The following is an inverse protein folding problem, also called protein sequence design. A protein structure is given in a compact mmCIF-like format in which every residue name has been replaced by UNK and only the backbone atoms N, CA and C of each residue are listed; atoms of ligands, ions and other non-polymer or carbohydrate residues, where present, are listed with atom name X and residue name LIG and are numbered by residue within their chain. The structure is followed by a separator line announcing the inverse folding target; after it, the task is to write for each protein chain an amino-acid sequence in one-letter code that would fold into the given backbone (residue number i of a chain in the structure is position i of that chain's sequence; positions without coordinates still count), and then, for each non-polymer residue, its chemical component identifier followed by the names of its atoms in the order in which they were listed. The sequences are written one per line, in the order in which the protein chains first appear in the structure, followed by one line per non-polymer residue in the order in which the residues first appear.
data_IF_539614847270
#
_entry.id   IF_539614847270
#
_cell.length_a   1.000
_cell.length_b   1.000
_cell.length_c   1.000
_cell.angle_alpha   90.00
_cell.angle_beta   90.00
_cell.angle_gamma   90.00
#
_symmetry.space_group_name_H-M   'P 1'
#
loop_
_entity.id
_entity.type
_entity.pdbx_description
1 polymer ?
#
# COMPACT_ATOMS: atom_id res chain seq x y z
N UNK A 1 51.25 -7.05 -26.63
CA UNK A 1 50.23 -7.72 -26.09
C UNK A 1 49.11 -6.57 -25.83
N UNK A 2 47.94 -6.72 -26.08
CA UNK A 2 47.12 -5.73 -26.20
C UNK A 2 45.98 -6.16 -25.33
N UNK A 3 45.66 -5.54 -24.46
CA UNK A 3 44.36 -5.37 -23.38
C UNK A 3 43.15 -5.46 -24.35
N UNK A 4 42.22 -6.25 -24.42
CA UNK A 4 41.22 -6.47 -25.10
C UNK A 4 40.29 -5.57 -23.94
N UNK A 5 40.25 -4.07 -24.25
CA UNK A 5 39.38 -3.66 -23.27
C UNK A 5 37.65 -4.66 -23.35
N UNK A 6 37.24 -4.36 -22.17
CA UNK A 6 36.18 -4.96 -21.88
C UNK A 6 35.17 -4.00 -22.15
N UNK A 7 34.69 -4.74 -23.62
CA UNK A 7 33.32 -3.68 -23.74
C UNK A 7 31.99 -3.96 -22.87
N UNK A 8 31.86 -3.06 -22.02
CA UNK A 8 30.77 -3.33 -21.56
C UNK A 8 29.57 -2.95 -22.51
N UNK A 9 28.82 -4.13 -22.51
CA UNK A 9 27.32 -4.06 -23.38
C UNK A 9 26.41 -2.75 -22.44
N UNK A 10 25.87 -1.77 -23.03
CA UNK A 10 25.17 -0.70 -22.21
C UNK A 10 24.28 -1.90 -21.87
N UNK A 11 23.20 -1.21 -20.88
CA UNK A 11 22.05 -1.59 -20.27
C UNK A 11 21.09 -1.43 -20.99
N UNK A 12 20.29 -2.18 -20.96
CA UNK A 12 18.96 -2.29 -22.02
C UNK A 12 18.19 -1.91 -20.86
N UNK A 13 17.47 -0.15 -21.05
CA UNK A 13 16.55 -0.09 -20.23
C UNK A 13 14.95 -0.19 -20.46
N UNK A 14 13.83 -0.84 -20.03
CA UNK A 14 12.31 -0.95 -20.52
C UNK A 14 11.64 0.06 -19.58
N UNK A 15 11.08 1.51 -19.84
CA UNK A 15 10.69 2.23 -18.81
C UNK A 15 9.30 2.04 -18.10
N UNK A 16 9.24 2.93 -17.04
CA UNK A 16 7.73 2.25 -16.44
C UNK A 16 6.55 2.28 -17.10
N UNK A 17 5.58 1.63 -16.94
CA UNK A 17 4.75 1.93 -17.71
C UNK A 17 3.34 0.96 -17.23
N UNK A 18 2.56 1.03 -17.06
CA UNK A 18 1.16 0.69 -16.91
C UNK A 18 1.29 -0.17 -15.36
N UNK A 19 1.70 0.73 -14.67
CA UNK A 19 2.42 0.24 -13.10
C UNK A 19 3.32 -0.59 -12.86
N UNK A 20 3.77 -0.77 -13.75
CA UNK A 20 5.54 -1.39 -14.01
C UNK A 20 6.43 -0.59 -13.20
N UNK A 21 7.48 -0.97 -12.53
CA UNK A 21 8.89 -0.68 -12.51
C UNK A 21 9.75 -0.64 -13.64
N UNK A 22 10.45 0.25 -14.00
CA UNK A 22 11.70 0.58 -15.00
C UNK A 22 12.04 -0.78 -14.76
N UNK A 23 12.95 -1.31 -16.11
CA UNK A 23 13.57 -2.56 -15.86
C UNK A 23 14.51 -2.03 -16.38
N UNK A 24 15.75 -2.60 -15.59
CA UNK A 24 17.15 -2.17 -16.24
C UNK A 24 17.62 -3.98 -16.64
N UNK A 25 17.76 -3.84 -17.81
CA UNK A 25 18.45 -5.08 -18.13
C UNK A 25 20.02 -4.80 -18.54
N UNK A 26 20.89 -6.08 -17.47
CA UNK A 26 22.05 -5.76 -17.56
C UNK A 26 23.41 -7.33 -17.88
N UNK A 27 23.83 -7.24 -19.15
CA UNK A 27 24.48 -7.95 -19.30
C UNK A 27 25.79 -8.64 -18.80
N UNK A 28 26.01 -10.08 -18.54
CA UNK A 28 26.92 -10.28 -17.50
C UNK A 28 27.57 -11.67 -18.38
N UNK A 29 29.19 -11.53 -18.27
CA UNK A 29 30.31 -12.37 -19.03
C UNK A 29 30.00 -13.61 -18.15
N UNK A 30 29.75 -13.55 -16.93
CA UNK A 30 30.23 -14.45 -15.95
C UNK A 30 29.39 -15.46 -15.63
N UNK A 31 27.90 -15.04 -15.95
CA UNK A 31 26.87 -15.73 -15.51
C UNK A 31 26.55 -16.77 -17.36
N UNK A 32 26.44 -18.04 -17.06
CA UNK A 32 26.50 -18.65 -18.18
C UNK A 32 24.88 -19.04 -18.19
N UNK A 33 24.40 -19.34 -17.42
CA UNK A 33 22.84 -19.93 -17.79
C UNK A 33 21.37 -19.57 -16.67
N UNK A 34 21.93 -18.82 -15.96
CA UNK A 34 21.03 -18.17 -14.90
C UNK A 34 20.72 -16.59 -15.05
N UNK A 35 19.33 -16.49 -15.24
CA UNK A 35 18.94 -14.95 -14.89
C UNK A 35 19.39 -14.28 -13.31
N UNK A 36 19.03 -13.51 -13.00
CA UNK A 36 18.61 -12.91 -11.04
C UNK A 36 17.96 -11.57 -11.49
N UNK A 37 17.57 -11.26 -10.69
CA UNK A 37 16.63 -9.99 -10.58
C UNK A 37 16.42 -9.48 -8.92
N UNK A 38 16.66 -8.14 -8.96
CA UNK A 38 16.71 -8.00 -7.42
C UNK A 38 15.79 -5.96 -7.76
N UNK A 39 15.20 -5.59 -6.72
CA UNK A 39 14.96 -4.52 -7.14
C UNK A 39 15.95 -3.14 -6.35
N UNK A 40 16.09 -2.03 -7.18
CA UNK A 40 17.25 -1.33 -7.03
C UNK A 40 16.87 0.02 -7.14
N UNK A 41 16.12 0.55 -5.76
CA UNK A 41 15.23 1.60 -5.33
C UNK A 41 13.95 1.34 -6.18
N UNK A 42 13.55 2.04 -7.54
CA UNK A 42 12.04 2.06 -7.77
C UNK A 42 12.41 1.19 -8.85
N UNK A 43 13.50 0.90 -9.48
CA UNK A 43 13.72 -0.19 -10.43
C UNK A 43 13.97 -1.30 -10.50
N UNK A 44 13.65 -2.12 -11.05
CA UNK A 44 13.90 -3.82 -11.38
C UNK A 44 15.73 -4.43 -12.17
N UNK A 45 16.41 -4.09 -11.08
CA UNK A 45 17.97 -5.00 -12.01
C UNK A 45 17.73 -5.77 -12.67
N UNK A 46 17.83 -6.57 -13.54
CA UNK A 46 17.85 -8.19 -14.28
C UNK A 46 19.13 -8.08 -14.93
N UNK A 47 20.03 -8.96 -14.26
CA UNK A 47 21.39 -9.67 -14.71
C UNK A 47 20.86 -11.06 -15.82
N UNK A 48 21.27 -10.71 -17.18
CA UNK A 48 20.97 -11.80 -17.86
C UNK A 48 22.39 -12.37 -18.86
N UNK A 49 22.54 -13.83 -18.53
CA UNK A 49 23.72 -13.69 -19.72
C UNK A 49 24.20 -13.40 -20.66
N UNK A 50 25.04 -13.46 -21.09
CA UNK A 50 25.69 -12.50 -22.22
C UNK A 50 24.79 -13.49 -23.58
N UNK A 51 25.19 -14.81 -23.65
CA UNK A 51 24.49 -15.36 -24.54
C UNK A 51 23.70 -16.10 -24.70
N UNK A 52 22.36 -15.29 -23.81
CA UNK A 52 21.21 -15.44 -24.05
C UNK A 52 20.52 -15.04 -25.07
N UNK A 53 19.11 -16.17 -26.46
CA UNK A 53 18.75 -15.45 -26.88
C UNK A 53 17.15 -14.32 -26.76
N UNK A 54 17.74 -13.34 -27.63
CA UNK A 54 16.50 -12.26 -26.99
C UNK A 54 14.79 -13.24 -26.90
N UNK A 55 14.51 -13.64 -27.61
CA UNK A 55 12.70 -14.19 -27.07
C UNK A 55 13.14 -14.90 -26.04
N UNK A 56 13.67 -15.63 -25.47
CA UNK A 56 14.08 -16.64 -24.48
C UNK A 56 14.02 -15.41 -23.01
N UNK A 57 15.02 -14.44 -23.61
CA UNK A 57 14.85 -13.44 -22.22
C UNK A 57 14.01 -12.57 -22.26
N UNK A 58 13.22 -12.03 -23.03
CA UNK A 58 11.81 -11.49 -22.76
C UNK A 58 10.84 -12.00 -22.22
N UNK A 59 10.81 -13.50 -22.28
CA UNK A 59 9.98 -14.18 -21.34
C UNK A 59 10.13 -14.19 -19.95
N UNK A 60 11.78 -14.74 -19.62
CA UNK A 60 12.02 -14.94 -18.65
C UNK A 60 12.26 -13.70 -17.71
N UNK A 61 12.68 -12.47 -18.15
CA UNK A 61 12.60 -11.67 -17.40
C UNK A 61 11.40 -10.88 -16.93
N UNK A 62 10.56 -10.88 -17.96
CA UNK A 62 9.24 -10.75 -17.02
C UNK A 62 8.69 -11.01 -16.16
N UNK A 63 8.27 -13.18 -16.20
CA UNK A 63 8.63 -13.54 -15.07
C UNK A 63 9.29 -13.37 -13.74
N UNK A 64 10.48 -12.76 -14.00
CA UNK A 64 11.38 -12.98 -12.68
C UNK A 64 10.91 -11.92 -12.36
N UNK A 65 10.92 -10.37 -12.84
CA UNK A 65 10.08 -8.96 -12.86
C UNK A 65 8.70 -9.27 -11.97
N UNK A 66 8.06 -9.66 -12.17
CA UNK A 66 6.42 -10.34 -11.93
C UNK A 66 6.88 -10.78 -10.44
N UNK A 67 7.52 -11.84 -10.11
CA UNK A 67 8.18 -12.69 -9.15
C UNK A 67 9.14 -11.87 -7.76
N UNK A 68 9.52 -10.56 -8.78
CA UNK A 68 10.67 -10.12 -7.49
C UNK A 68 9.81 -8.50 -7.23
N UNK A 69 8.87 -8.40 -8.39
CA UNK A 69 7.79 -7.08 -7.62
C UNK A 69 7.15 -7.75 -6.32
N UNK A 70 6.15 -8.60 -7.00
CA UNK A 70 5.27 -9.50 -5.80
C UNK A 70 5.72 -9.71 -4.20
N UNK A 71 7.38 -9.98 -4.42
CA UNK A 71 8.38 -10.56 -3.05
C UNK A 71 8.24 -9.22 -2.54
N UNK A 72 8.31 -8.03 -3.05
CA UNK A 72 9.25 -6.65 -2.35
C UNK A 72 7.45 -6.10 -1.87
N UNK A 73 6.75 -5.93 -2.72
CA UNK A 73 5.38 -5.67 -2.09
C UNK A 73 4.49 -6.09 -0.76
N UNK A 74 5.30 -7.66 -0.94
CA UNK A 74 4.57 -8.55 0.18
C UNK A 74 5.88 -8.05 1.22
N UNK A 75 6.79 -7.89 1.43
CA UNK A 75 7.81 -7.14 2.21
C UNK A 75 7.36 -5.68 2.92
N UNK A 76 6.87 -5.05 1.55
CA UNK A 76 6.86 -3.33 2.19
C UNK A 76 5.35 -3.45 3.31
N UNK A 77 4.79 -4.14 2.18
CA UNK A 77 3.43 -4.75 3.57
C UNK A 77 3.61 -5.29 4.94
N UNK A 78 4.58 -6.21 4.75
CA UNK A 78 4.92 -6.80 6.18
C UNK A 78 5.41 -5.88 7.15
N UNK A 79 6.61 -5.19 6.88
CA UNK A 79 7.30 -3.62 7.27
C UNK A 79 6.20 -2.82 7.94
N UNK A 80 5.69 -2.45 6.87
CA UNK A 80 4.48 -2.09 7.32
C UNK A 80 3.12 -1.92 8.30
N UNK A 81 3.06 -3.38 8.23
CA UNK A 81 2.38 -3.86 9.30
C UNK A 81 2.81 -3.97 10.72
N UNK A 82 4.33 -3.96 10.89
CA UNK A 82 4.84 -3.97 11.95
C UNK A 82 4.95 -2.84 12.87
N UNK A 83 5.18 -1.72 11.78
CA UNK A 83 4.95 -0.21 11.93
C UNK A 83 3.60 0.15 12.88
N UNK A 84 2.64 -0.51 11.62
CA UNK A 84 1.09 -0.27 12.67
C UNK A 84 1.04 -0.66 14.07
N UNK A 85 1.49 -1.97 14.18
CA UNK A 85 1.21 -2.44 15.29
C UNK A 85 2.36 -1.57 16.69
N UNK A 86 3.91 -1.17 16.26
CA UNK A 86 4.30 -0.91 17.41
C UNK A 86 3.30 1.00 17.29
N UNK A 87 3.44 1.52 16.40
CA UNK A 87 2.05 2.57 16.49
C UNK A 87 0.83 2.56 16.73
N UNK A 88 0.01 1.37 17.08
CA UNK A 88 -1.37 1.14 17.91
C UNK A 88 -0.41 0.93 19.53
N UNK A 89 0.96 0.27 19.41
CA UNK A 89 1.12 0.08 20.92
C UNK A 89 1.42 1.92 21.70
N UNK A 90 2.39 2.80 21.25
CA UNK A 90 2.34 3.85 21.39
C UNK A 90 1.02 4.39 21.76
N UNK A 91 0.48 4.44 21.15
CA UNK A 91 -1.35 4.86 20.96
C UNK A 91 -1.92 4.50 22.37
N UNK A 92 -1.88 3.58 22.70
CA UNK A 92 -2.26 2.68 23.94
C UNK A 92 -1.60 3.01 25.30
N UNK A 93 -0.54 3.17 24.84
CA UNK A 93 0.53 3.53 26.26
C UNK A 93 0.04 5.05 26.55
N UNK A 94 0.20 5.94 25.60
CA UNK A 94 0.05 7.09 26.18
C UNK A 94 -1.50 7.52 26.24
N UNK A 95 -2.71 7.46 25.86
CA UNK A 95 -3.74 7.60 25.44
C UNK A 95 -4.85 6.82 26.32
N UNK A 96 -4.57 5.45 26.14
CA UNK A 96 -5.48 4.50 26.42
C UNK A 96 -4.92 3.81 27.53
N UNK A 97 -4.35 3.74 28.41
CA UNK A 97 -4.00 2.89 29.71
C UNK A 97 -4.24 3.34 30.32
N UNK A 98 -3.87 4.89 30.62
CA UNK A 98 -4.08 5.74 31.67
C UNK A 98 -5.36 5.78 32.00
N UNK A 99 -6.73 5.58 31.10
CA UNK A 99 -7.88 5.67 31.16
C UNK A 99 -8.64 4.63 31.60
N UNK A 100 -7.64 2.81 31.37
CA UNK A 100 -8.80 2.32 31.95
C UNK A 100 -7.84 1.11 33.21
N UNK A 101 -6.52 2.02 33.38
CA UNK A 101 -6.28 1.61 34.19
C UNK A 101 -5.72 0.21 34.33
N UNK A 102 -5.32 -0.23 33.27
CA UNK A 102 -4.98 -1.56 32.35
C UNK A 102 -4.28 -1.46 31.79
N UNK A 103 -3.51 -2.38 30.96
CA UNK A 103 -2.36 -2.67 30.21
C UNK A 103 -3.74 -2.85 28.05
N UNK A 104 -3.56 -2.16 27.44
CA UNK A 104 -4.54 -2.33 25.97
C UNK A 104 -3.94 -2.45 25.18
N UNK A 105 -3.11 -3.94 24.47
CA UNK A 105 -2.60 -4.10 23.63
C UNK A 105 -3.09 -5.12 23.17
N UNK A 106 -3.15 -4.61 21.31
CA UNK A 106 -3.81 -5.24 20.01
C UNK A 106 -3.19 -6.26 19.76
N UNK A 107 -3.81 -7.66 19.50
CA UNK A 107 -3.15 -9.00 18.99
C UNK A 107 -2.50 -8.88 17.39
N UNK A 108 -2.77 -7.84 16.82
CA UNK A 108 -2.50 -7.71 15.60
C UNK A 108 -3.14 -6.46 15.05
N UNK A 109 -1.96 -5.63 14.49
CA UNK A 109 -2.97 -4.10 13.51
C UNK A 109 -2.03 -4.77 12.02
N UNK A 110 -3.06 -4.89 11.25
CA UNK A 110 -2.52 -4.85 9.83
C UNK A 110 -3.09 -4.32 8.39
N UNK A 111 -2.80 -3.74 7.65
CA UNK A 111 -3.11 -2.96 6.09
C UNK A 111 -4.45 -4.30 5.73
N UNK A 112 -5.83 -4.24 5.30
CA UNK A 112 -5.94 -4.88 4.33
C UNK A 112 -6.66 -4.15 3.26
N UNK A 113 -6.57 -4.95 1.53
CA UNK A 113 -7.57 -4.42 0.30
C UNK A 113 -8.53 -4.61 0.50
N UNK A 114 -9.46 -5.44 1.58
CA UNK A 114 -10.77 -5.80 1.30
C UNK A 114 -11.94 -5.08 2.15
N UNK A 115 -11.85 -3.34 2.41
CA UNK A 115 -12.70 -2.89 3.23
C UNK A 115 -12.98 -1.60 2.42
N UNK A 116 -14.03 -1.76 1.44
CA UNK A 116 -14.28 -0.80 0.50
C UNK A 116 -14.58 0.58 1.44
N UNK A 117 -16.03 0.32 2.47
CA UNK A 117 -16.96 0.92 3.05
C UNK A 117 -16.43 1.30 4.54
N UNK A 118 -15.36 0.48 4.81
CA UNK A 118 -14.98 1.70 6.42
C UNK A 118 -13.50 1.61 6.60
N UNK A 119 -13.16 2.41 7.16
CA UNK A 119 -11.84 2.62 6.93
C UNK A 119 -10.82 1.36 7.84
N UNK A 120 -11.60 1.21 9.00
CA UNK A 120 -11.23 -0.34 9.89
C UNK A 120 -11.99 -0.68 10.38
N UNK A 121 -11.57 -2.08 11.08
CA UNK A 121 -12.38 -2.71 11.94
C UNK A 121 -11.89 -3.32 13.43
N UNK A 122 -12.21 -3.79 14.09
CA UNK A 122 -11.78 -4.16 15.48
C UNK A 122 -12.63 -5.87 15.60
N UNK A 123 -11.94 -7.04 15.70
CA UNK A 123 -12.48 -7.76 16.14
C UNK A 123 -12.08 -8.13 17.73
N UNK A 124 -12.73 -7.91 18.95
CA UNK A 124 -12.19 -7.60 20.33
C UNK A 124 -11.88 -8.64 20.61
N UNK A 125 -13.00 -10.00 20.31
CA UNK A 125 -12.74 -11.53 21.10
C UNK A 125 -11.04 -12.05 20.57
N UNK A 126 -10.45 -11.76 19.82
CA UNK A 126 -8.94 -12.54 19.32
C UNK A 126 -7.86 -11.02 19.75
N UNK A 127 -8.48 -9.63 19.64
CA UNK A 127 -7.38 -8.44 19.54
C UNK A 127 -6.81 -7.98 18.05
N UNK A 128 -7.79 -8.67 16.83
CA UNK A 128 -7.18 -8.24 15.66
C UNK A 128 -7.41 -7.02 15.36
N UNK A 129 -6.56 -5.94 14.82
CA UNK A 129 -7.38 -4.91 14.07
C UNK A 129 -6.86 -4.58 12.54
N UNK A 130 -7.55 -4.10 11.80
CA UNK A 130 -7.75 -4.06 10.23
C UNK A 130 -7.91 -2.83 9.84
N UNK A 131 -6.95 -2.11 9.16
CA UNK A 131 -7.19 -0.49 8.69
C UNK A 131 -6.82 -0.98 6.97
N UNK A 132 -8.13 -0.40 6.25
CA UNK A 132 -8.38 -0.17 5.10
C UNK A 132 -6.50 0.45 4.65
N UNK A 133 -6.50 -0.41 3.58
CA UNK A 133 -5.04 0.01 2.13
C UNK A 133 -5.16 1.49 2.08
N UNK A 134 -6.37 1.92 1.80
CA UNK A 134 -7.33 3.10 1.24
C UNK A 134 -6.30 4.71 1.91
N UNK A 135 -5.87 4.24 3.15
CA UNK A 135 -5.67 5.20 3.72
C UNK A 135 -3.77 4.99 3.50
N UNK A 136 -3.64 4.33 2.61
CA UNK A 136 -1.94 4.55 2.77
C UNK A 136 -1.66 5.58 1.96
N UNK A 137 -0.55 6.81 2.82
CA UNK A 137 -0.48 7.73 2.16
C UNK A 137 -1.37 9.06 2.87
N UNK A 138 -2.20 8.25 3.53
CA UNK A 138 -2.67 9.56 5.04
C UNK A 138 -2.39 10.51 5.53
N UNK A 139 -2.40 11.65 5.79
CA UNK A 139 -1.84 12.20 7.26
C UNK A 139 -1.94 11.54 7.90
N UNK A 140 -0.69 11.68 8.93
CA UNK A 140 -0.42 10.62 9.92
C UNK A 140 -1.86 10.61 11.48
N UNK A 141 -2.12 11.81 11.88
CA UNK A 141 -2.97 12.59 12.60
C UNK A 141 -4.72 11.85 11.71
N UNK A 142 -4.46 11.45 10.30
CA UNK A 142 -5.81 10.34 10.29
C UNK A 142 -5.95 9.14 10.47
N UNK A 143 -4.60 8.48 10.27
CA UNK A 143 -4.86 7.37 10.55
C UNK A 143 -4.25 6.66 11.96
N UNK A 144 -4.03 7.54 13.10
CA UNK A 144 -4.08 7.43 14.44
C UNK A 144 -5.35 7.98 14.71
N UNK A 145 -6.51 8.70 14.31
CA UNK A 145 -7.80 8.40 14.52
C UNK A 145 -8.56 7.52 14.27
N UNK A 146 -8.39 6.59 13.32
CA UNK A 146 -8.77 5.31 13.07
C UNK A 146 -8.29 4.49 14.14
N UNK A 147 -6.80 4.30 13.89
CA UNK A 147 -6.53 3.14 14.55
C UNK A 147 -6.70 3.58 16.49
N UNK A 148 -6.96 4.35 17.17
CA UNK A 148 -7.37 4.71 17.98
C UNK A 148 -9.15 4.63 18.40
N UNK A 149 -10.15 4.47 17.63
CA UNK A 149 -11.22 4.06 16.87
C UNK A 149 -11.45 2.64 17.22
N UNK A 150 -10.56 1.79 16.52
CA UNK A 150 -10.72 0.74 16.30
C UNK A 150 -9.59 -0.16 17.74
N UNK A 151 -8.59 0.88 18.35
CA UNK A 151 -7.82 0.32 19.66
C UNK A 151 -9.43 0.43 21.02
N UNK A 152 -10.20 1.72 20.97
CA UNK A 152 -11.22 1.70 21.91
C UNK A 152 -11.91 0.47 22.02
N UNK A 153 -12.11 0.22 21.17
CA UNK A 153 -13.51 -1.47 20.43
C UNK A 153 -12.78 -2.44 21.11
N UNK A 154 -11.23 -2.49 21.50
CA UNK A 154 -10.34 -3.25 22.43
C UNK A 154 -11.23 -3.23 23.87
N UNK A 155 -11.67 -2.22 24.54
CA UNK A 155 -11.72 -1.94 25.87
C UNK A 155 -13.66 -1.78 25.69
N UNK A 156 -13.99 -1.15 24.70
CA UNK A 156 -15.55 -1.08 24.65
C UNK A 156 -16.12 -1.76 23.68
N UNK A 157 -16.71 -2.48 23.00
CA UNK A 157 -17.57 -2.48 21.88
C UNK A 157 -18.36 -2.12 21.33
N UNK A 158 -19.14 -1.39 22.10
CA UNK A 158 -20.34 -0.48 21.65
C UNK A 158 -19.75 1.20 21.84
N UNK A 159 -20.60 1.36 20.79
CA UNK A 159 -20.26 3.38 20.80
C UNK A 159 -21.12 4.00 21.62
N UNK A 160 -21.02 3.25 22.76
CA UNK A 160 -21.54 4.17 23.92
C UNK A 160 -21.11 5.52 24.73
N UNK A 161 -21.57 6.00 25.58
CA UNK A 161 -20.92 6.88 26.45
C UNK A 161 -19.78 6.86 26.81
N UNK A 162 -19.26 5.58 27.29
CA UNK A 162 -17.63 4.96 27.64
C UNK A 162 -16.90 5.27 26.35
N UNK A 163 -17.18 4.71 25.05
CA UNK A 163 -16.38 4.48 24.14
C UNK A 163 -16.21 5.87 23.30
N UNK A 164 -17.10 7.03 23.62
CA UNK A 164 -16.98 7.79 23.48
C UNK A 164 -15.95 8.72 24.53
N UNK A 165 -15.87 8.96 25.48
CA UNK A 165 -15.30 9.06 26.66
C UNK A 165 -13.30 8.65 26.54
N UNK A 166 -13.62 7.50 26.04
CA UNK A 166 -12.15 6.97 25.78
C UNK A 166 -11.40 7.36 24.41
N UNK A 167 -12.42 7.49 23.15
CA UNK A 167 -12.25 8.18 21.95
C UNK A 167 -11.76 9.85 22.08
N UNK A 168 -12.54 10.60 23.18
CA UNK A 168 -12.12 11.95 23.25
C UNK A 168 -10.40 12.18 23.42
N UNK A 169 -10.15 11.04 24.87
CA UNK A 169 -8.25 10.93 24.66
C UNK A 169 -7.64 10.93 23.63
N UNK A 170 -7.73 10.78 22.72
CA UNK A 170 -6.78 11.19 21.41
C UNK A 170 -7.50 12.33 21.29
N UNK A 171 -6.36 13.35 20.16
CA UNK A 171 -6.23 14.29 19.21
C UNK A 171 -6.33 14.52 18.01
N UNK A 172 -6.70 15.53 17.95
CA UNK A 172 -7.44 15.46 16.32
C UNK A 172 -8.85 14.95 15.95
N UNK A 173 -9.64 14.38 16.82
CA UNK A 173 -11.07 13.48 16.01
C UNK A 173 -11.78 13.95 15.51
N UNK A 174 -12.04 15.78 15.52
CA UNK A 174 -12.76 16.21 14.46
C UNK A 174 -12.53 16.72 13.11
N UNK A 175 -11.03 16.80 13.34
CA UNK A 175 -10.15 17.19 12.01
C UNK A 175 -10.57 15.83 11.18
N UNK A 176 -9.94 15.02 11.79
CA UNK A 176 -9.78 13.43 11.31
C UNK A 176 -10.74 12.74 10.53
N UNK A 177 -12.01 12.72 11.15
CA UNK A 177 -13.51 12.68 10.83
C UNK A 177 -13.86 13.71 9.93
N UNK A 178 -13.27 15.25 9.75
CA UNK A 178 -13.60 16.04 8.52
C UNK A 178 -13.26 15.64 7.27
N UNK A 179 -11.95 15.38 7.61
CA UNK A 179 -11.01 14.76 6.33
C UNK A 179 -11.05 13.39 5.31
N UNK A 180 -11.87 12.07 6.53
CA UNK A 180 -12.03 11.09 6.16
C UNK A 180 -13.67 11.40 5.43
N UNK A 181 -14.29 12.27 5.90
CA UNK A 181 -15.76 12.70 5.31
C UNK A 181 -15.49 13.69 3.63
N UNK A 182 -14.68 14.34 3.79
CA UNK A 182 -14.16 15.17 2.55
C UNK A 182 -13.92 13.89 1.45
N UNK A 183 -12.79 13.35 2.04
CA UNK A 183 -12.20 12.44 0.83
C UNK A 183 -13.28 11.52 0.46
N UNK A 184 -13.87 10.75 1.06
CA UNK A 184 -15.17 9.82 0.88
C UNK A 184 -16.21 10.82 -0.35
N UNK A 185 -16.58 11.59 0.09
CA UNK A 185 -17.34 12.55 -0.79
C UNK A 185 -16.57 12.84 -2.22
N UNK A 186 -15.78 13.20 -2.32
CA UNK A 186 -14.57 13.40 -3.36
C UNK A 186 -14.58 12.43 -4.27
N UNK A 187 -14.28 10.85 -3.44
CA UNK A 187 -14.06 9.65 -4.27
C UNK A 187 -16.04 8.84 -4.97
N UNK A 188 -16.56 9.67 -4.36
CA UNK A 188 -17.91 9.37 -4.77
C UNK A 188 -18.42 10.17 -5.61
N UNK A 189 -18.35 11.26 -5.15
CA UNK A 189 -18.68 12.65 -6.56
C UNK A 189 -17.75 12.24 -7.96
N UNK A 190 -16.71 11.88 -8.01
CA UNK A 190 -15.80 11.52 -9.26
C UNK A 190 -16.95 10.28 -10.16
N UNK A 191 -17.50 9.41 -9.14
CA UNK A 191 -18.01 7.87 -9.84
C UNK A 191 -18.98 8.73 -10.40
N UNK A 192 -20.22 9.57 -10.23
CA UNK A 192 -21.18 9.91 -10.47
C UNK A 192 -21.02 11.42 -11.58
N UNK A 193 -19.86 11.78 -12.29
CA UNK A 193 -19.43 12.50 -12.70
C UNK A 193 -19.76 11.97 -13.88
N UNK A 194 -18.85 10.52 -13.92
CA UNK A 194 -18.68 9.94 -15.61
C UNK A 194 -19.67 9.29 -16.10
N UNK A 195 -20.81 9.22 -15.65
CA UNK A 195 -21.86 8.72 -16.02
C UNK A 195 -23.04 9.78 -17.10
N UNK A 196 -22.47 10.83 -16.12
CA UNK A 196 -23.20 12.43 -17.51
C UNK A 196 -22.53 12.91 -18.52
N UNK A 197 -22.30 11.89 -19.46
CA UNK A 197 -21.39 12.42 -20.78
C UNK A 197 -23.21 12.88 -22.08
N UNK A 198 -23.48 14.23 -21.66
CA UNK A 198 -24.61 14.28 -22.89
C UNK A 198 -23.99 14.93 -24.15
N UNK A 199 -23.72 14.05 -25.07
CA UNK A 199 -23.48 14.47 -26.40
C UNK A 199 -24.08 13.10 -27.05
N UNK A 200 -25.35 12.65 -26.66
CA UNK A 200 -25.96 12.22 -27.94
C UNK A 200 -27.14 13.03 -27.86
N UNK A 201 -27.21 14.18 -28.94
CA UNK A 201 -28.58 14.73 -29.71
C UNK A 201 -28.21 15.47 -30.49
N UNK A 202 -27.86 14.64 -31.34
CA UNK A 202 -28.05 14.79 -33.32
C UNK A 202 -29.41 14.37 -33.97
N UNK A 203 -30.23 15.26 -33.68
CA UNK A 203 -31.19 15.69 -34.86
C UNK A 203 -31.58 14.28 -36.25
N UNK A 204 -32.40 14.42 -36.57
CA UNK A 204 -32.84 14.25 -37.74
C UNK A 204 -34.42 13.85 -37.67
N UNK A 205 -34.60 16.06 -37.95
CA UNK A 205 -35.77 16.00 -38.51
C UNK A 205 -35.65 16.24 -40.07
N UNK A 206 -36.14 15.70 -40.77
CA UNK A 206 -36.79 15.96 -42.31
C UNK A 206 -37.79 14.84 -42.82
N UNK A 207 -38.98 15.60 -42.89
CA UNK A 207 -40.00 15.19 -44.28
C UNK A 207 -40.83 14.30 -43.55
#
# INVERSE_FOLDING_TARGET
MGAMADMAVPDEIIEARDGRPEIIIRRSARRRRTLSARMEGSSVLVMVPMGMRKADQDRQVMELVDKVTKCDARRRHHDSNDELTRRALRLCQKYLDPRVNDTVEPASVRWVSNQNSRWGSCTPSTGQIRLSDRMIGFPDWVVDHVLAHELCHLVEGHHNRRFHELLAGFPNAERAEGFLTGFQWAVSGEADNTRNDPDDNSADQSS
#
